data_IF_822045631406
#
_entry.id   IF_822045631406
#
_cell.length_a   1.000
_cell.length_b   1.000
_cell.length_c   1.000
_cell.angle_alpha   90.00
_cell.angle_beta   90.00
_cell.angle_gamma   90.00
#
_symmetry.space_group_name_H-M   'P 1'
#
loop_
_entity.id
_entity.type
_entity.pdbx_description
1 polymer ?
#
# COMPACT_ATOMS: atom_id res chain seq x y z
N UNK A 1 3.64 0.90 -13.98
CA UNK A 1 4.56 2.14 -13.59
C UNK A 1 5.01 2.48 -12.22
N UNK A 2 5.55 3.07 -12.15
CA UNK A 2 5.77 3.38 -10.36
C UNK A 2 4.69 4.00 -9.76
N UNK A 3 4.81 3.87 -8.44
CA UNK A 3 3.87 4.77 -7.53
C UNK A 3 4.74 4.80 -6.22
N UNK A 4 3.96 5.53 -5.31
CA UNK A 4 4.80 6.18 -4.25
C UNK A 4 3.76 5.82 -2.99
N UNK A 5 4.33 4.25 -1.65
CA UNK A 5 3.32 4.98 -0.60
C UNK A 5 3.20 5.98 0.51
N UNK A 6 2.21 6.77 0.36
CA UNK A 6 1.94 8.38 1.11
C UNK A 6 1.68 8.29 2.49
N UNK A 7 0.68 6.92 3.12
CA UNK A 7 0.19 7.45 4.28
C UNK A 7 -0.33 5.82 4.40
N UNK A 8 -0.03 4.96 5.48
CA UNK A 8 -1.21 4.35 6.23
C UNK A 8 -1.63 4.12 7.45
N UNK A 9 -2.73 3.73 7.65
CA UNK A 9 -3.14 3.73 8.58
C UNK A 9 -3.22 2.04 9.16
N UNK A 10 -3.22 2.09 10.64
CA UNK A 10 -3.07 0.63 10.88
C UNK A 10 -3.61 0.71 12.47
N UNK A 11 -3.91 -0.59 12.95
CA UNK A 11 -4.28 -1.35 14.29
C UNK A 11 -3.57 -2.24 14.96
N UNK A 12 -2.47 -2.65 14.16
CA UNK A 12 -2.15 -4.23 14.26
C UNK A 12 -0.71 -3.82 14.81
N UNK A 13 -0.18 -4.44 16.24
CA UNK A 13 0.75 -3.97 16.51
C UNK A 13 1.80 -4.32 15.65
N UNK A 14 2.31 -5.41 15.02
CA UNK A 14 3.26 -6.03 14.48
C UNK A 14 3.68 -4.86 12.69
N UNK A 15 2.59 -4.72 12.20
CA UNK A 15 2.36 -3.45 11.43
C UNK A 15 2.43 -2.14 11.48
N UNK A 16 2.04 -1.74 12.86
CA UNK A 16 2.16 -0.11 13.91
C UNK A 16 3.53 -0.07 13.89
N UNK A 17 4.56 -1.42 14.37
CA UNK A 17 6.36 -1.01 14.15
C UNK A 17 6.88 -1.00 12.89
N UNK A 18 5.94 -1.85 11.70
CA UNK A 18 6.87 -1.31 10.61
C UNK A 18 6.25 0.11 9.80
N UNK A 19 5.16 0.31 10.03
CA UNK A 19 4.93 1.51 9.52
C UNK A 19 5.80 2.74 10.03
N UNK A 20 6.17 2.22 11.25
CA UNK A 20 6.86 3.78 12.42
C UNK A 20 8.47 3.73 11.29
N UNK A 21 8.29 2.82 10.86
CA UNK A 21 10.02 2.62 10.78
C UNK A 21 10.31 2.64 8.74
N UNK A 22 9.31 2.83 8.15
CA UNK A 22 9.24 3.06 6.72
C UNK A 22 9.10 4.40 6.66
N UNK A 23 10.22 4.90 6.57
CA UNK A 23 10.55 6.62 6.12
C UNK A 23 10.35 6.45 4.77
N UNK A 24 10.17 5.76 4.09
CA UNK A 24 10.09 5.98 2.29
C UNK A 24 9.74 4.59 1.96
N UNK A 25 8.86 4.79 1.12
CA UNK A 25 8.28 3.55 -0.19
C UNK A 25 8.23 3.86 -1.53
N UNK A 26 8.70 3.44 -2.28
CA UNK A 26 8.16 3.23 -4.07
C UNK A 26 7.93 1.95 -4.31
N UNK A 27 7.39 2.13 -5.03
CA UNK A 27 7.06 0.17 -5.71
C UNK A 27 6.66 0.87 -7.14
N UNK A 28 6.54 -0.62 -8.02
CA UNK A 28 6.47 -0.14 -9.15
C UNK A 28 5.50 -1.76 -9.73
N UNK A 29 4.82 -1.27 -10.71
CA UNK A 29 4.26 -2.64 -11.07
C UNK A 29 4.44 -2.80 -12.66
N UNK A 30 5.58 -3.94 -13.07
CA UNK A 30 4.94 -3.96 -14.55
C UNK A 30 4.60 -6.04 -14.48
N UNK A 31 3.91 -5.96 -16.34
CA UNK A 31 3.25 -7.45 -16.69
C UNK A 31 4.47 -8.72 -15.71
N UNK A 32 3.12 -9.38 -15.00
CA UNK A 32 3.57 -10.84 -14.62
C UNK A 32 4.04 -11.81 -16.27
N UNK A 33 3.70 -13.49 -15.65
CA UNK A 33 3.12 -14.14 -16.60
C UNK A 33 2.00 -14.57 -17.11
N UNK A 34 0.95 -14.11 -16.43
CA UNK A 34 -0.39 -14.04 -16.36
C UNK A 34 -0.93 -12.60 -16.39
N UNK A 35 -2.09 -12.69 -17.32
CA UNK A 35 -3.03 -11.34 -17.83
C UNK A 35 -3.47 -10.97 -16.27
N UNK A 36 -3.42 -11.80 -14.86
CA UNK A 36 -3.97 -11.57 -13.25
C UNK A 36 -2.64 -11.08 -13.05
N UNK A 37 -1.71 -11.59 -13.15
CA UNK A 37 -0.07 -11.31 -12.44
C UNK A 37 0.11 -9.85 -12.59
N UNK A 38 1.14 -9.02 -11.72
CA UNK A 38 1.72 -8.30 -11.89
C UNK A 38 3.20 -8.29 -11.00
N UNK A 39 4.01 -7.88 -11.41
CA UNK A 39 5.61 -8.28 -10.98
C UNK A 39 5.93 -6.96 -10.18
N UNK A 40 6.14 -7.01 -9.06
CA UNK A 40 6.30 -5.97 -8.19
C UNK A 40 8.04 -5.64 -7.89
N UNK A 41 8.29 -4.25 -8.09
CA UNK A 41 9.43 -4.40 -7.63
C UNK A 41 9.38 -2.85 -6.64
N UNK A 42 9.89 -3.09 -5.45
CA UNK A 42 9.75 -1.87 -3.84
C UNK A 42 10.92 -1.62 -4.03
N UNK A 43 11.35 -0.77 -3.60
CA UNK A 43 12.24 0.26 -3.28
C UNK A 43 11.66 1.04 -1.82
N UNK A 44 12.32 0.54 -0.27
CA UNK A 44 12.23 0.94 0.91
C UNK A 44 12.64 1.53 1.49
N UNK A 45 12.94 2.60 2.68
CA UNK A 45 13.68 2.56 3.63
C UNK A 45 13.25 2.69 5.12
N UNK A 46 13.91 1.99 5.44
CA UNK A 46 13.38 1.11 6.75
C UNK A 46 14.53 1.97 8.00
N UNK A 47 14.31 3.13 8.78
CA UNK A 47 15.22 3.97 9.43
C UNK A 47 15.88 4.44 7.83
N UNK A 48 17.49 3.75 8.32
CA UNK A 48 18.29 4.54 7.58
C UNK A 48 19.11 3.63 6.40
N UNK A 49 18.53 2.63 6.54
CA UNK A 49 18.75 1.38 5.64
C UNK A 49 17.98 1.22 4.35
N UNK A 50 18.50 1.34 2.91
CA UNK A 50 17.82 1.54 1.74
C UNK A 50 17.94 -0.26 1.51
N UNK A 51 16.65 -0.78 0.88
CA UNK A 51 16.46 -2.02 0.89
C UNK A 51 15.35 -2.15 -0.62
N UNK A 52 15.82 -3.16 -1.12
CA UNK A 52 14.92 -3.17 -2.60
C UNK A 52 14.75 -4.45 -2.53
N UNK A 53 13.28 -4.92 -3.00
CA UNK A 53 12.50 -6.51 -2.86
C UNK A 53 12.07 -6.26 -4.58
N UNK A 54 12.39 -7.32 -5.26
CA UNK A 54 12.15 -7.52 -6.75
C UNK A 54 12.15 -9.04 -7.27
N UNK A 55 11.57 -9.74 -6.17
CA UNK A 55 10.90 -10.92 -6.37
C UNK A 55 9.64 -11.06 -5.75
N UNK A 56 9.09 -9.93 -5.40
CA UNK A 56 7.54 -9.93 -4.96
C UNK A 56 6.55 -9.51 -6.39
N UNK A 57 5.00 -10.21 -6.48
CA UNK A 57 3.90 -10.32 -7.11
C UNK A 57 2.58 -9.70 -6.25
N UNK A 58 2.03 -9.54 -7.31
CA UNK A 58 0.52 -8.98 -7.20
C UNK A 58 -0.13 -10.40 -8.15
N UNK A 59 -1.25 -10.72 -7.59
CA UNK A 59 -2.06 -11.63 -8.08
C UNK A 59 -3.37 -10.75 -7.87
N UNK A 60 -4.31 -10.48 -9.41
CA UNK A 60 -4.92 -9.45 -9.69
C UNK A 60 -6.54 -10.38 -9.44
N UNK A 61 -7.52 -10.27 -8.36
CA UNK A 61 -8.48 -10.93 -8.86
C UNK A 61 -10.10 -9.93 -8.48
N UNK A 62 -9.98 -10.15 -10.46
CA UNK A 62 -11.23 -9.09 -10.93
C UNK A 62 -12.54 -9.03 -10.25
N UNK A 63 -12.93 -10.19 -10.17
CA UNK A 63 -14.20 -10.17 -9.69
C UNK A 63 -15.00 -9.80 -8.46
N UNK A 64 -13.84 -9.81 -7.40
CA UNK A 64 -14.49 -9.49 -6.20
C UNK A 64 -12.96 -7.96 -5.95
N UNK A 65 -12.58 -7.26 -6.71
CA UNK A 65 -11.44 -6.49 -6.67
C UNK A 65 -11.17 -6.57 -5.52
N UNK A 66 -10.00 -7.80 -5.74
CA UNK A 66 -8.53 -7.83 -4.64
C UNK A 66 -7.63 -8.17 -5.25
N UNK A 67 -6.40 -8.33 -4.54
CA UNK A 67 -4.96 -7.98 -4.52
C UNK A 67 -4.46 -8.97 -3.26
N UNK A 68 -3.70 -9.91 -4.15
CA UNK A 68 -2.72 -10.51 -2.93
C UNK A 68 -1.54 -10.38 -3.60
N UNK A 69 -0.71 -9.92 -1.97
CA UNK A 69 0.75 -9.59 -2.54
C UNK A 69 1.40 -10.20 -1.96
N UNK A 70 2.65 -11.31 -2.62
CA UNK A 70 3.02 -12.25 -2.73
C UNK A 70 4.77 -12.07 -2.93
N UNK A 71 5.38 -12.39 -1.43
CA UNK A 71 6.98 -12.29 -1.09
C UNK A 71 7.39 -13.02 -0.77
N UNK A 72 8.54 -13.84 -0.92
CA UNK A 72 9.28 -14.67 -1.03
C UNK A 72 9.76 -14.80 0.62
N UNK A 73 9.81 -13.68 1.25
CA UNK A 73 10.07 -13.27 2.70
C UNK A 73 9.08 -13.26 3.88
N UNK A 74 7.85 -13.28 3.76
CA UNK A 74 6.62 -12.59 4.04
C UNK A 74 5.52 -13.74 3.93
N UNK A 75 4.59 -13.36 4.65
CA UNK A 75 3.49 -13.95 4.58
C UNK A 75 2.61 -13.28 3.53
N UNK A 76 1.28 -14.11 2.41
CA UNK A 76 0.74 -13.03 1.29
C UNK A 76 -0.05 -12.37 2.34
N UNK A 77 -0.34 -11.19 1.56
CA UNK A 77 -1.45 -10.24 1.99
C UNK A 77 -2.08 -9.50 1.35
N UNK A 78 -4.13 -10.05 1.50
CA UNK A 78 -4.59 -9.60 0.92
C UNK A 78 -5.55 -8.18 1.24
N UNK A 79 -5.26 -7.49 -0.18
CA UNK A 79 -6.18 -5.93 0.13
C UNK A 79 -7.28 -6.05 -0.85
N UNK A 80 -8.25 -5.55 -0.68
CA UNK A 80 -9.78 -5.19 -1.49
C UNK A 80 -8.87 -3.54 -1.82
N UNK A 81 -9.22 -3.26 -3.11
CA UNK A 81 -9.44 -2.05 -4.24
C UNK A 81 -10.59 -1.26 -3.42
N UNK A 82 -9.91 -0.04 -3.12
CA UNK A 82 -11.05 0.61 -2.78
C UNK A 82 -11.40 1.56 -3.86
N UNK A 83 -10.55 2.60 -3.88
CA UNK A 83 -10.33 3.38 -5.10
C UNK A 83 -8.84 3.22 -6.09
N UNK A 84 -8.81 3.08 -7.14
CA UNK A 84 -8.39 3.30 -8.22
C UNK A 84 -8.55 4.11 -9.73
N UNK A 85 -7.24 5.14 -9.46
CA UNK A 85 -7.51 6.08 -10.72
C UNK A 85 -6.08 6.11 -11.02
N UNK A 86 -5.75 7.27 -12.26
CA UNK A 86 -4.59 7.17 -12.90
C UNK A 86 -3.68 7.52 -11.70
N UNK A 87 -3.39 8.51 -11.05
CA UNK A 87 -2.95 9.26 -9.77
C UNK A 87 -2.84 8.48 -8.42
N UNK A 88 -3.97 8.04 -8.16
CA UNK A 88 -4.55 6.87 -6.30
C UNK A 88 -4.42 5.86 -6.55
N UNK A 89 -3.90 5.55 -5.46
CA UNK A 89 -4.63 3.71 -5.40
C UNK A 89 -4.82 3.79 -3.70
N UNK A 90 -5.72 3.44 -3.27
CA UNK A 90 -6.50 3.29 -1.55
C UNK A 90 -6.71 1.55 -1.83
N UNK A 91 -5.86 1.22 -0.41
CA UNK A 91 -6.24 -0.42 -0.47
C UNK A 91 -6.54 -0.67 1.11
N UNK A 92 -7.46 -1.45 1.06
CA UNK A 92 -8.13 -2.20 2.71
C UNK A 92 -7.53 -3.51 2.83
N UNK A 93 -6.82 -3.48 3.64
CA UNK A 93 -6.22 -4.85 3.89
C UNK A 93 -7.38 -5.39 4.63
N UNK A 94 -7.26 -7.04 3.82
CA UNK A 94 -8.67 -7.67 4.70
C UNK A 94 -8.00 -8.76 5.78
N UNK A 95 -6.80 -8.98 5.69
CA UNK A 95 -6.03 -9.47 6.92
C UNK A 95 -5.30 -9.30 7.59
N UNK A 96 -5.29 -7.85 7.72
CA UNK A 96 -5.05 -6.98 9.03
C UNK A 96 -5.79 -5.48 9.00
N UNK A 97 -6.24 -4.97 9.98
CA UNK A 97 -7.46 -3.65 10.21
C UNK A 97 -6.51 -2.64 9.69
N UNK A 98 -5.77 -2.58 8.16
CA UNK A 98 -4.85 -1.66 7.48
C UNK A 98 -5.46 -0.86 6.44
N UNK A 99 -5.97 0.55 6.52
CA UNK A 99 -5.67 0.95 4.92
C UNK A 99 -4.52 1.66 4.56
N UNK A 100 -4.25 1.91 3.04
CA UNK A 100 -3.12 2.50 2.68
C UNK A 100 -3.38 3.03 1.41
N UNK A 101 -2.59 4.58 1.46
CA UNK A 101 -2.90 5.64 0.24
C UNK A 101 -1.61 5.68 -0.09
N UNK A 102 -1.41 4.69 -1.58
CA UNK A 102 -0.38 5.14 -2.49
C UNK A 102 -0.44 6.07 -4.04
N UNK A 103 0.32 6.95 -4.37
CA UNK A 103 -0.12 8.16 -5.29
C UNK A 103 1.13 7.99 -6.65
N UNK A 104 0.95 8.55 -7.89
CA UNK A 104 2.12 8.56 -8.97
C UNK A 104 3.12 9.97 -8.47
N UNK A 105 3.13 10.46 -7.61
CA UNK A 105 3.94 11.73 -6.91
C UNK A 105 3.72 11.40 -5.20
N UNK A 106 5.30 12.05 -5.07
CA UNK A 106 4.97 11.81 -3.60
C UNK A 106 4.11 12.97 -3.40
N UNK A 107 3.96 14.32 -3.96
CA UNK A 107 2.93 15.51 -3.39
C UNK A 107 1.64 15.00 -4.18
N UNK A 108 0.35 14.88 -2.74
CA UNK A 108 -0.56 14.16 -2.74
C UNK A 108 -1.50 15.77 -2.90
N UNK A 109 -2.38 15.84 -3.86
CA UNK A 109 -3.77 16.80 -3.94
C UNK A 109 -4.27 17.14 -2.46
N UNK A 110 -4.96 17.82 -1.70
CA UNK A 110 -5.84 18.31 -1.43
C UNK A 110 -6.95 16.80 -0.94
N UNK A 111 -7.89 16.96 -2.18
CA UNK A 111 -8.86 16.21 -2.62
C UNK A 111 -8.54 14.77 -2.25
N UNK A 112 -7.27 14.10 -2.87
CA UNK A 112 -6.86 12.99 -2.26
C UNK A 112 -6.51 12.53 -0.63
N UNK A 113 -6.24 13.31 -0.19
CA UNK A 113 -5.89 12.94 1.12
C UNK A 113 -7.19 13.03 1.73
N UNK A 114 -8.55 13.88 1.35
CA UNK A 114 -9.74 14.23 2.18
C UNK A 114 -10.43 12.91 1.94
N UNK A 115 -10.32 12.41 0.45
CA UNK A 115 -11.28 11.17 0.22
C UNK A 115 -10.33 10.32 1.27
N UNK A 116 -8.64 9.77 1.14
CA UNK A 116 -8.52 8.86 2.34
C UNK A 116 -9.32 9.19 3.71
N UNK A 117 -8.84 10.44 4.39
CA UNK A 117 -9.54 10.74 5.54
C UNK A 117 -11.18 10.18 5.29
N UNK A 118 -12.00 10.22 4.62
CA UNK A 118 -13.52 10.09 4.57
C UNK A 118 -13.28 8.28 4.52
N UNK A 119 -12.62 7.89 3.87
CA UNK A 119 -11.95 6.18 4.20
C UNK A 119 -11.73 5.71 5.60
N UNK A 120 -10.35 6.14 5.84
CA UNK A 120 -10.43 6.33 7.47
C UNK A 120 -11.77 6.20 8.32
N UNK A 121 -12.40 6.98 8.22
CA UNK A 121 -13.82 8.02 8.92
C UNK A 121 -14.75 6.61 9.07
N UNK A 122 -15.04 6.13 7.73
CA UNK A 122 -15.99 4.96 7.60
C UNK A 122 -15.24 3.71 8.29
N UNK A 123 -14.13 3.57 8.07
CA UNK A 123 -13.58 2.02 8.54
C UNK A 123 -13.37 2.55 10.38
N UNK A 124 -13.67 3.39 11.19
CA UNK A 124 -13.50 3.46 11.95
C UNK A 124 -12.04 4.18 12.74
N UNK A 125 -11.40 4.19 11.91
CA UNK A 125 -9.81 4.66 12.44
C UNK A 125 -9.51 6.20 12.95
N UNK A 126 -8.41 6.67 13.18
CA UNK A 126 -8.39 8.06 14.28
C UNK A 126 -7.10 8.42 13.90
N UNK A 127 -6.95 9.33 14.42
CA UNK A 127 -5.73 10.26 13.42
C UNK A 127 -4.11 9.76 14.13
N UNK A 128 -4.57 9.22 15.22
CA UNK A 128 -2.99 8.18 15.85
C UNK A 128 -3.11 7.01 15.02
N UNK A 129 -3.76 6.31 14.22
CA UNK A 129 -3.53 4.80 13.64
C UNK A 129 -3.29 5.58 12.46
N UNK A 130 -2.23 6.84 12.04
CA UNK A 130 -2.36 6.93 10.63
C UNK A 130 -0.65 7.45 10.84
N UNK A 131 0.12 6.77 9.79
CA UNK A 131 1.57 7.13 9.52
C UNK A 131 2.03 7.47 8.14
N UNK A 132 2.06 8.78 7.88
CA UNK A 132 2.81 9.35 6.86
C UNK A 132 4.35 8.73 6.50
N UNK A 133 4.71 8.79 5.18
CA UNK A 133 6.00 8.19 4.82
C UNK A 133 6.40 9.89 4.80
N UNK A 134 8.06 10.25 4.74
CA UNK A 134 8.86 11.39 4.73
C UNK A 134 9.22 11.80 3.37
#
# INVERSE_FOLDING_TARGET
>A
GQWFYIVGASRYPPHVAEMKAVTYEAFSFSPGRHEDELNVTVIMRLNETCMVVNTSKVLVFQQNSTLMHIDDNRDPSTARLIQSNKDLLILNHIDSPTLSLSARTPNVSKEHIEEFKAQLHCLGFTEEDVFYTS
#
